data_IF_695439892404
#
_entry.id   IF_695439892404
#
_cell.length_a   1.000
_cell.length_b   1.000
_cell.length_c   1.000
_cell.angle_alpha   90.00
_cell.angle_beta   90.00
_cell.angle_gamma   90.00
#
_symmetry.space_group_name_H-M   'P 1'
#
loop_
_entity.id
_entity.type
_entity.pdbx_description
1 polymer ?
#
# COMPACT_ATOMS: atom_id res chain seq x y z
N UNK A 1 -10.60 15.63 6.31
CA UNK A 1 -9.57 15.48 6.74
C UNK A 1 -7.76 15.66 6.38
N UNK A 2 -6.99 15.71 7.16
CA UNK A 2 -5.97 16.01 6.81
C UNK A 2 -5.16 15.25 6.25
N UNK A 3 -4.61 15.63 5.30
CA UNK A 3 -3.48 14.24 4.63
C UNK A 3 -2.99 12.79 5.55
N UNK A 4 -2.21 13.62 6.90
CA UNK A 4 -1.98 12.76 7.41
C UNK A 4 -2.75 11.70 8.03
N UNK A 5 -4.53 11.79 8.54
CA UNK A 5 -5.01 10.62 8.80
C UNK A 5 -5.55 10.13 7.95
N UNK A 6 -5.32 10.13 6.74
CA UNK A 6 -5.39 9.40 5.65
C UNK A 6 -4.16 8.49 5.10
N UNK A 7 -3.29 9.05 5.44
CA UNK A 7 -2.17 8.01 4.97
C UNK A 7 -1.85 7.08 6.56
N UNK A 8 -2.20 7.40 8.18
CA UNK A 8 -2.19 6.48 8.78
C UNK A 8 -2.89 5.76 9.09
N UNK A 9 -4.00 5.39 8.31
CA UNK A 9 -5.50 4.79 7.88
C UNK A 9 -4.74 3.34 6.85
N UNK A 10 -3.76 3.84 6.14
CA UNK A 10 -3.20 2.58 5.20
C UNK A 10 -2.20 1.41 6.02
N UNK A 11 -2.41 1.90 7.11
CA UNK A 11 -1.32 0.88 7.66
C UNK A 11 0.25 0.78 7.33
N UNK A 12 0.64 1.72 6.62
CA UNK A 12 1.64 0.89 5.74
C UNK A 12 3.04 0.67 6.49
N UNK A 13 3.12 0.91 7.87
CA UNK A 13 4.25 0.49 8.55
C UNK A 13 5.21 -0.81 8.44
N UNK A 14 6.17 -0.34 9.15
CA UNK A 14 7.67 -1.91 8.50
C UNK A 14 7.22 -2.56 9.84
N UNK A 15 5.56 -3.02 10.31
CA UNK A 15 5.29 -3.67 11.48
C UNK A 15 5.39 -5.39 10.79
N UNK A 16 5.84 -6.34 11.82
CA UNK A 16 6.00 -7.74 11.24
C UNK A 16 4.79 -8.18 10.62
N UNK A 17 3.52 -7.97 11.25
CA UNK A 17 2.23 -8.12 10.12
C UNK A 17 1.85 -7.35 8.72
N UNK A 18 2.32 -6.63 8.71
CA UNK A 18 2.07 -6.08 7.47
C UNK A 18 3.23 -6.18 6.56
N UNK A 19 4.29 -6.50 6.77
CA UNK A 19 5.47 -7.13 6.07
C UNK A 19 5.38 -8.75 5.68
N UNK A 20 4.69 -9.34 6.53
CA UNK A 20 4.06 -10.78 6.46
C UNK A 20 3.25 -10.67 5.16
N UNK A 21 2.35 -9.89 5.16
CA UNK A 21 0.88 -9.50 4.14
C UNK A 21 1.66 -9.13 2.69
N UNK A 22 2.40 -8.53 2.85
CA UNK A 22 3.06 -7.68 2.00
C UNK A 22 3.72 -9.11 1.54
N UNK A 23 4.83 -9.27 1.58
CA UNK A 23 5.34 -10.90 1.33
C UNK A 23 4.49 -11.88 0.68
N UNK A 24 3.26 -12.08 1.44
CA UNK A 24 2.42 -12.75 0.93
C UNK A 24 1.70 -12.78 -0.30
N UNK A 25 1.24 -11.22 -0.42
CA UNK A 25 1.16 -10.48 -1.86
C UNK A 25 2.03 -10.48 -2.72
N UNK A 26 3.32 -10.51 -2.69
CA UNK A 26 4.50 -10.84 -3.59
C UNK A 26 4.60 -11.82 -4.39
N UNK A 27 4.40 -13.21 -3.09
CA UNK A 27 4.67 -14.97 -3.71
C UNK A 27 3.16 -15.21 -4.69
N UNK A 28 2.05 -14.19 -4.89
CA UNK A 28 0.70 -13.82 -5.50
C UNK A 28 1.42 -13.74 -6.50
N UNK A 29 1.79 -12.27 -6.86
CA UNK A 29 2.00 -11.17 -8.01
C UNK A 29 3.48 -11.20 -8.80
N UNK A 30 4.44 -11.30 -7.53
CA UNK A 30 5.93 -11.00 -8.21
C UNK A 30 6.48 -11.93 -7.31
N UNK A 31 6.71 -13.26 -7.29
CA UNK A 31 7.33 -14.08 -6.69
C UNK A 31 8.69 -14.57 -6.41
N UNK A 32 9.41 -13.84 -7.63
CA UNK A 32 11.33 -13.42 -7.33
C UNK A 32 11.32 -12.45 -6.87
N UNK A 33 10.53 -11.89 -6.13
CA UNK A 33 10.60 -10.94 -5.35
C UNK A 33 9.90 -10.68 -3.68
N UNK A 34 9.18 -11.84 -3.67
CA UNK A 34 8.51 -12.30 -2.22
C UNK A 34 9.29 -12.44 -1.22
N UNK A 35 10.57 -11.82 -1.05
CA UNK A 35 11.20 -11.74 0.15
C UNK A 35 10.97 -10.51 1.19
N UNK A 36 11.69 -10.74 2.55
CA UNK A 36 11.51 -9.46 3.45
C UNK A 36 12.08 -8.46 3.16
N UNK A 37 13.28 -8.20 2.43
CA UNK A 37 14.36 -7.23 1.92
C UNK A 37 13.05 -6.11 0.61
N UNK A 38 12.52 -6.59 -0.08
CA UNK A 38 11.80 -6.25 -1.02
C UNK A 38 10.64 -5.50 -0.57
N UNK A 39 9.80 -6.66 0.52
CA UNK A 39 8.57 -5.84 0.94
C UNK A 39 8.45 -4.89 1.95
N UNK A 40 9.89 -4.24 2.51
CA UNK A 40 9.80 -3.52 3.21
C UNK A 40 10.19 -2.17 2.78
N UNK A 41 11.31 -2.49 1.13
CA UNK A 41 11.16 -1.03 0.13
C UNK A 41 9.88 -1.14 -0.41
N UNK A 42 9.51 -1.97 -0.64
CA UNK A 42 7.88 -1.90 -1.41
C UNK A 42 7.09 -0.97 -0.54
N UNK A 43 6.56 -1.02 1.09
CA UNK A 43 6.02 -0.53 2.23
C UNK A 43 6.42 0.96 2.63
N UNK A 44 7.88 1.42 2.22
CA UNK A 44 8.57 2.92 2.41
C UNK A 44 8.10 3.34 0.93
N UNK A 45 8.01 2.60 -0.23
CA UNK A 45 8.14 3.65 -1.53
C UNK A 45 6.43 3.92 -1.78
N UNK A 46 5.54 2.97 -1.48
CA UNK A 46 4.01 3.05 -0.98
C UNK A 46 3.67 4.01 -0.02
N UNK A 47 4.18 4.27 1.27
CA UNK A 47 4.05 5.35 2.37
C UNK A 47 4.41 6.58 1.99
N UNK A 48 5.85 6.93 1.07
CA UNK A 48 6.35 7.57 0.03
C UNK A 48 5.07 8.33 -1.38
N UNK A 49 4.47 7.22 -2.11
CA UNK A 49 3.56 7.62 -2.92
C UNK A 49 1.88 7.96 -2.36
N UNK A 50 1.97 7.40 -1.41
CA UNK A 50 0.56 7.82 -0.63
C UNK A 50 0.83 9.41 -0.44
N UNK A 51 1.91 10.07 0.43
CA UNK A 51 1.93 11.50 0.81
C UNK A 51 2.18 11.99 -0.43
N UNK A 52 2.63 12.01 -1.28
CA UNK A 52 2.82 12.84 -3.07
C UNK A 52 1.17 12.68 -3.41
N UNK A 53 0.46 11.67 -3.25
CA UNK A 53 -0.78 11.70 -3.74
C UNK A 53 -1.97 12.08 -3.30
N UNK A 54 -1.37 12.34 -1.99
CA UNK A 54 -2.65 12.73 -1.03
C UNK A 54 -2.97 14.35 -1.05
N UNK A 55 -1.42 15.28 -1.88
CA UNK A 55 -1.05 16.19 -1.93
C UNK A 55 -1.29 16.68 -3.08
N UNK A 56 -1.66 15.91 -4.41
CA UNK A 56 -1.84 16.31 -5.66
C UNK A 56 -3.11 16.48 -5.84
N UNK A 57 -4.14 17.59 -5.64
CA UNK A 57 -5.47 17.99 -6.37
C UNK A 57 -6.18 17.24 -7.51
N UNK A 58 -5.05 16.79 -8.24
CA UNK A 58 -5.97 15.87 -9.45
C UNK A 58 -6.11 14.74 -9.07
N UNK A 59 -5.02 14.04 -8.35
CA UNK A 59 -4.94 12.63 -7.61
C UNK A 59 -5.85 12.43 -6.68
N UNK A 60 -7.48 11.98 -7.30
CA UNK A 60 -8.33 11.17 -6.36
C UNK A 60 -7.55 9.65 -5.17
N UNK A 61 -6.87 10.01 -4.82
CA UNK A 61 -6.27 8.55 -4.26
C UNK A 61 -7.67 7.45 -3.28
N UNK A 62 -8.26 8.61 -2.63
CA UNK A 62 -9.41 7.44 -1.87
C UNK A 62 -10.12 6.71 -2.88
N UNK A 63 -10.88 7.32 -4.33
CA UNK A 63 -11.45 6.58 -5.20
C UNK A 63 -10.34 5.34 -5.86
N UNK A 64 -9.24 5.96 -6.04
CA UNK A 64 -8.02 4.76 -6.68
C UNK A 64 -7.80 3.53 -5.17
N UNK A 65 -8.07 3.91 -3.94
CA UNK A 65 -8.33 2.43 -3.32
C UNK A 65 -9.18 1.84 -3.31
N UNK A 66 -10.33 2.56 -3.06
CA UNK A 66 -11.93 2.17 -3.47
C UNK A 66 -12.10 1.05 -4.68
N UNK A 67 -11.46 1.52 -5.60
CA UNK A 67 -11.21 0.54 -7.02
C UNK A 67 -10.55 -0.66 -6.77
N UNK A 68 -9.39 -0.72 -5.93
CA UNK A 68 -8.50 -1.63 -5.35
C UNK A 68 -9.27 -2.59 -4.65
N UNK A 69 -9.78 -2.00 -3.59
CA UNK A 69 -10.34 -3.38 -2.86
C UNK A 69 -11.70 -4.18 -3.43
N UNK A 70 -12.57 -3.30 -4.35
CA UNK A 70 -13.40 -3.91 -4.93
C UNK A 70 -12.90 -5.19 -5.66
N UNK A 71 -11.84 -5.06 -6.65
CA UNK A 71 -11.15 -6.00 -6.82
C UNK A 71 -11.14 -7.16 -6.10
N UNK A 72 -10.88 -7.15 -5.28
CA UNK A 72 -9.58 -7.79 -3.94
C UNK A 72 -11.51 -9.25 -3.48
N UNK A 73 -12.57 -8.11 -3.80
CA UNK A 73 -13.46 -8.55 -3.16
C UNK A 73 -14.11 -9.45 -3.89
N UNK A 74 -14.31 -9.40 -5.09
CA UNK A 74 -15.10 -10.27 -6.61
C UNK A 74 -14.00 -11.75 -7.15
N UNK A 75 -12.87 -11.31 -6.33
CA UNK A 75 -12.60 -12.89 -6.38
C UNK A 75 -12.43 -14.41 -5.87
#
# INVERSE_FOLDING_TARGET
MNDEDTIKNLHLYEDEETIQKTINYLELHEPDNANREYAVGFLKFMQRFAHVASKDERFDFERFLDKYKKQDSDS
#
